data_IF_829464550966
#
_entry.id   IF_829464550966
#
_cell.length_a   1.000
_cell.length_b   1.000
_cell.length_c   1.000
_cell.angle_alpha   90.00
_cell.angle_beta   90.00
_cell.angle_gamma   90.00
#
_symmetry.space_group_name_H-M   'P 1'
#
loop_
_entity.id
_entity.type
_entity.pdbx_description
1 polymer ?
#
# COMPACT_ATOMS: atom_id res chain seq x y z
N UNK A 1 20.13 -3.44 26.60
CA UNK A 1 19.80 -2.91 25.66
C UNK A 1 20.20 -3.25 25.64
N UNK A 2 20.30 -3.19 25.33
CA UNK A 2 19.56 -2.75 24.33
C UNK A 2 19.64 -2.30 24.06
N UNK A 3 19.30 -2.64 24.27
CA UNK A 3 18.90 -2.48 23.31
C UNK A 3 18.95 -2.74 22.92
N UNK A 4 18.75 -2.68 22.21
CA UNK A 4 18.11 -2.62 21.94
C UNK A 4 18.33 -2.17 21.39
N UNK A 5 17.72 -2.38 21.48
CA UNK A 5 17.89 -2.01 19.85
C UNK A 5 18.00 -1.65 19.84
N UNK A 6 17.25 -1.56 20.14
CA UNK A 6 17.66 -1.51 19.25
C UNK A 6 17.50 -1.07 18.49
N UNK A 7 17.47 -1.12 18.80
CA UNK A 7 17.59 -0.46 18.21
C UNK A 7 17.87 -0.56 17.40
N UNK A 8 17.91 -0.28 17.28
CA UNK A 8 18.39 -0.95 16.58
C UNK A 8 18.28 -0.52 15.65
N UNK A 9 17.78 -1.64 16.84
CA UNK A 9 17.99 -1.34 15.45
C UNK A 9 17.23 -0.59 15.03
N UNK A 10 17.60 0.68 14.85
CA UNK A 10 17.46 1.20 14.10
C UNK A 10 17.97 1.37 13.34
N UNK A 11 17.63 0.21 12.62
CA UNK A 11 18.21 -0.36 11.39
C UNK A 11 17.41 1.07 9.73
N UNK A 12 18.60 1.65 9.73
CA UNK A 12 18.16 2.08 8.20
C UNK A 12 16.76 2.26 7.18
N UNK A 13 17.08 0.86 6.79
CA UNK A 13 16.33 0.15 6.42
C UNK A 13 14.74 0.00 6.72
N UNK A 14 14.38 0.39 7.75
CA UNK A 14 12.93 1.11 8.05
C UNK A 14 12.59 2.10 7.83
N UNK A 15 13.58 3.32 7.02
CA UNK A 15 13.03 3.93 6.39
C UNK A 15 12.31 3.99 5.52
N UNK A 16 12.95 3.09 4.69
CA UNK A 16 12.88 2.49 3.44
C UNK A 16 11.56 1.85 3.01
N UNK A 17 11.65 1.43 3.55
CA UNK A 17 9.99 -0.09 4.12
C UNK A 17 9.20 0.86 4.55
N UNK A 18 8.01 1.63 3.73
CA UNK A 18 7.21 3.00 3.82
C UNK A 18 5.63 1.83 3.39
N UNK A 19 4.67 1.69 3.79
CA UNK A 19 3.21 1.41 3.62
C UNK A 19 2.92 3.16 3.39
N UNK A 20 2.10 3.21 2.20
CA UNK A 20 1.83 4.59 1.89
C UNK A 20 0.38 4.16 1.24
N UNK A 21 -0.83 5.64 1.84
CA UNK A 21 -1.82 5.09 1.41
C UNK A 21 -2.04 7.20 0.78
N UNK A 22 -2.79 7.01 0.12
CA UNK A 22 -3.53 8.19 -0.31
C UNK A 22 -4.87 8.47 0.19
N UNK A 23 -5.03 9.81 0.04
CA UNK A 23 -6.00 10.48 0.41
C UNK A 23 -7.42 10.04 -0.11
N UNK A 24 -8.45 9.21 0.61
CA UNK A 24 -9.66 8.69 -0.10
C UNK A 24 -10.46 9.55 -1.03
N UNK A 25 -10.44 9.24 -2.18
CA UNK A 25 -10.83 10.51 -3.37
C UNK A 25 -11.71 9.99 -4.47
N UNK A 26 -11.42 8.61 -4.88
CA UNK A 26 -12.42 7.84 -5.85
C UNK A 26 -13.68 7.25 -5.33
N UNK A 27 -15.35 7.88 -6.10
CA UNK A 27 -15.98 6.83 -5.10
C UNK A 27 -16.70 5.66 -6.26
N UNK A 28 -16.78 4.80 -5.02
CA UNK A 28 -17.24 3.83 -5.68
C UNK A 28 -18.13 2.37 -4.56
N UNK A 29 -19.32 2.10 -4.61
CA UNK A 29 -19.96 1.19 -3.92
C UNK A 29 -20.40 2.47 -3.09
N UNK A 30 -20.70 3.51 -2.98
CA UNK A 30 -21.14 4.45 -1.94
C UNK A 30 -20.16 4.74 -0.89
N UNK A 31 -18.89 4.69 -1.10
CA UNK A 31 -17.76 4.90 -0.14
C UNK A 31 -16.96 5.80 -0.97
N UNK A 32 -15.66 6.28 -0.24
CA UNK A 32 -14.66 7.01 -0.98
C UNK A 32 -13.77 5.66 -1.19
N UNK A 33 -12.79 5.97 -1.79
CA UNK A 33 -11.35 4.52 -1.40
C UNK A 33 -9.98 5.17 -1.91
N UNK A 34 -9.41 5.06 -0.96
CA UNK A 34 -7.63 4.67 -1.17
C UNK A 34 -7.21 3.60 -1.85
N UNK A 35 -6.13 3.98 -2.20
CA UNK A 35 -4.66 3.18 -2.55
C UNK A 35 -3.89 3.00 -1.66
N UNK A 36 -3.79 1.83 -1.62
CA UNK A 36 -2.88 1.28 -0.22
C UNK A 36 -2.03 0.89 -1.12
N UNK A 37 -0.06 1.02 -0.76
CA UNK A 37 0.81 0.48 -1.58
C UNK A 37 2.07 0.19 -0.89
N UNK A 38 2.79 -0.41 -1.13
CA UNK A 38 4.42 -0.67 -0.21
C UNK A 38 5.61 0.04 -1.31
N UNK A 39 6.06 0.52 -1.11
CA UNK A 39 7.37 1.31 -1.87
C UNK A 39 8.50 -0.03 -1.66
N UNK A 40 8.61 -0.83 -1.28
CA UNK A 40 9.34 -1.89 -0.79
C UNK A 40 8.99 -3.26 -1.36
N UNK A 41 8.21 -4.31 -1.09
CA UNK A 41 7.84 -5.33 -1.29
C UNK A 41 6.00 -5.36 -1.54
N UNK A 42 5.82 -6.57 -2.33
CA UNK A 42 4.31 -6.61 -2.15
C UNK A 42 4.01 -7.64 -1.38
N UNK A 43 5.28 -8.31 -0.64
CA UNK A 43 5.48 -9.10 0.71
C UNK A 43 4.89 -8.67 1.32
N UNK A 44 5.28 -6.89 1.46
CA UNK A 44 5.06 -6.41 3.21
C UNK A 44 3.62 -5.85 3.03
N UNK A 45 3.16 -5.57 1.71
CA UNK A 45 1.92 -5.28 1.56
C UNK A 45 1.29 -5.97 1.84
N UNK A 46 1.24 -7.29 1.57
CA UNK A 46 0.22 -8.23 1.48
C UNK A 46 0.29 -8.51 3.15
N UNK A 47 1.68 -8.64 3.66
CA UNK A 47 1.47 -8.31 5.40
C UNK A 47 1.16 -7.65 6.56
N UNK A 48 1.25 -6.17 6.06
CA UNK A 48 0.34 -5.11 6.21
C UNK A 48 -1.17 -5.43 6.38
N UNK A 49 -1.48 -5.60 5.16
CA UNK A 49 -2.82 -5.69 4.71
C UNK A 49 -3.32 -6.93 5.49
N UNK A 50 -2.81 -7.87 5.59
CA UNK A 50 -3.19 -9.22 6.76
C UNK A 50 -3.59 -8.54 8.04
N UNK A 51 -2.74 -7.99 8.67
CA UNK A 51 -2.66 -7.81 9.89
C UNK A 51 -3.41 -6.06 10.11
N UNK A 52 -3.92 -6.29 9.65
CA UNK A 52 -4.84 -5.02 9.49
C UNK A 52 -6.51 -5.55 8.76
N UNK A 53 -6.12 -6.50 8.96
CA UNK A 53 -7.78 -7.52 8.29
C UNK A 53 -8.28 -6.84 7.10
N UNK A 54 -7.60 -6.45 5.90
CA UNK A 54 -7.93 -6.35 4.93
C UNK A 54 -7.78 -7.19 3.80
N UNK A 55 -9.08 -7.69 3.27
CA UNK A 55 -9.41 -8.64 2.66
C UNK A 55 -8.44 -9.07 1.39
N UNK A 56 -7.87 -10.27 1.06
CA UNK A 56 -6.91 -10.53 -0.25
C UNK A 56 -7.35 -9.78 -1.20
N UNK A 57 -8.89 -9.88 -1.39
CA UNK A 57 -9.84 -10.02 -2.46
C UNK A 57 -9.85 -8.08 -3.19
N UNK A 58 -9.07 -7.28 -2.18
CA UNK A 58 -8.95 -5.83 -2.06
C UNK A 58 -7.42 -5.82 -2.75
N UNK A 59 -6.71 -6.54 -3.16
CA UNK A 59 -6.13 -6.26 -3.88
C UNK A 59 -5.86 -6.23 -5.44
N UNK A 60 -5.61 -5.63 -6.23
CA UNK A 60 -5.29 -5.74 -7.75
C UNK A 60 -3.85 -5.07 -7.84
N UNK A 61 -3.02 -5.87 -8.82
CA UNK A 61 -1.77 -6.04 -9.46
C UNK A 61 -0.56 -5.41 -8.61
N UNK A 62 -0.68 -4.09 -7.80
CA UNK A 62 0.01 -3.34 -7.48
C UNK A 62 -0.42 -2.49 -6.04
N UNK A 63 -1.60 -2.40 -5.72
CA UNK A 63 -2.18 -1.52 -4.42
C UNK A 63 -3.23 -2.42 -3.55
N UNK A 64 -3.52 -2.27 -2.55
CA UNK A 64 -4.78 -2.46 -2.52
C UNK A 64 -6.00 -1.49 -2.18
N UNK A 65 -7.19 -1.64 -2.57
CA UNK A 65 -8.05 -0.53 -2.48
C UNK A 65 -8.99 -0.73 -1.34
N UNK A 66 -8.85 0.04 -0.64
CA UNK A 66 -9.41 0.18 1.22
C UNK A 66 -10.44 1.40 0.67
N UNK A 67 -11.29 0.98 1.96
CA UNK A 67 -12.29 2.34 1.90
C UNK A 67 -12.25 3.37 3.52
N UNK A 68 -12.71 4.64 2.66
CA UNK A 68 -12.50 5.51 3.78
C UNK A 68 -12.94 4.78 5.53
N UNK A 69 -13.58 4.58 5.61
CA UNK A 69 -13.75 3.71 7.17
C UNK A 69 -12.72 3.11 7.30
N UNK A 70 -11.38 2.59 6.76
CA UNK A 70 -10.77 2.55 7.31
C UNK A 70 -9.29 3.39 7.11
N UNK A 71 -9.14 4.93 6.66
CA UNK A 71 -8.25 5.46 6.26
C UNK A 71 -7.37 5.86 7.60
N UNK A 72 -8.18 6.26 8.53
CA UNK A 72 -7.52 6.47 9.74
C UNK A 72 -7.02 5.72 10.55
N UNK A 73 -7.56 4.16 10.38
CA UNK A 73 -6.86 3.30 11.44
C UNK A 73 -5.46 2.79 10.79
N UNK A 74 -5.68 2.90 9.60
CA UNK A 74 -4.55 2.32 8.85
C UNK A 74 -3.24 3.31 8.50
N UNK A 75 -3.89 4.41 8.95
CA UNK A 75 -2.41 5.34 9.10
C UNK A 75 -2.00 5.74 10.86
N UNK A 76 -3.26 5.04 11.45
CA UNK A 76 -2.48 5.09 13.07
C UNK A 76 -2.15 3.69 12.91
N UNK A 77 -1.96 2.58 12.11
CA UNK A 77 -1.27 1.63 12.41
C UNK A 77 0.25 1.44 11.45
N UNK A 78 0.16 2.53 10.69
CA UNK A 78 1.36 3.11 10.80
C UNK A 78 1.94 3.08 8.92
N UNK A 79 0.81 3.26 8.09
CA UNK A 79 0.49 3.56 7.03
C UNK A 79 0.85 5.08 6.63
N UNK A 80 1.76 5.27 5.96
CA UNK A 80 2.18 7.41 5.85
C UNK A 80 1.03 7.92 4.51
N UNK A 81 0.70 8.64 5.07
CA UNK A 81 -0.40 9.48 4.15
C UNK A 81 0.43 10.29 2.84
N UNK A 82 0.26 9.93 1.85
CA UNK A 82 1.03 10.92 0.82
C UNK A 82 -0.28 11.19 -0.54
N UNK A 83 -0.18 11.90 -1.20
CA UNK A 83 -1.01 12.33 -2.20
C UNK A 83 -1.05 11.26 -3.70
N UNK A 84 -1.92 11.57 -4.23
CA UNK A 84 -1.83 11.02 -5.52
C UNK A 84 -0.65 10.47 -6.00
N UNK A 85 -0.11 11.62 -6.63
CA UNK A 85 1.04 11.40 -7.45
C UNK A 85 2.31 11.23 -6.92
N UNK A 86 2.12 11.37 -5.04
CA UNK A 86 3.72 11.20 -4.64
C UNK A 86 3.49 9.30 -4.28
N UNK A 87 2.69 9.33 -3.84
CA UNK A 87 2.07 7.09 -3.76
C UNK A 87 2.44 6.81 -5.66
N UNK A 88 2.08 7.57 -6.83
CA UNK A 88 2.44 6.88 -8.30
C UNK A 88 4.00 6.65 -7.59
N UNK A 89 4.46 8.05 -7.45
CA UNK A 89 6.02 7.82 -8.29
C UNK A 89 7.02 7.05 -7.16
N UNK A 90 6.54 6.58 -6.01
CA UNK A 90 7.08 6.34 -4.84
C UNK A 90 7.00 4.58 -5.45
N UNK A 91 5.67 4.59 -5.69
CA UNK A 91 5.07 2.80 -6.15
C UNK A 91 6.40 2.98 -7.51
N UNK A 92 6.00 3.86 -8.53
CA UNK A 92 7.31 3.47 -9.96
C UNK A 92 8.48 3.13 -9.59
N UNK A 93 9.16 3.85 -8.32
CA UNK A 93 10.89 3.61 -8.39
C UNK A 93 10.75 2.88 -7.68
N UNK A 94 10.33 1.79 -7.06
CA UNK A 94 9.92 0.31 -6.62
C UNK A 94 9.97 -0.43 -7.13
N UNK A 95 9.74 0.00 -8.24
CA UNK A 95 9.53 -1.43 -9.43
C UNK A 95 8.14 -2.02 -9.40
N UNK A 96 7.54 -2.10 -8.48
CA UNK A 96 6.20 -2.59 -7.99
C UNK A 96 4.95 -1.81 -8.90
N UNK A 97 5.38 -1.07 -9.89
CA UNK A 97 3.71 -0.50 -10.68
C UNK A 97 3.73 -0.96 -11.62
N UNK A 98 2.42 -1.69 -11.80
CA UNK A 98 2.31 -2.24 -13.08
C UNK A 98 1.62 -1.21 -13.91
N UNK A 99 1.83 -1.20 -15.15
CA UNK A 99 1.86 -0.18 -16.33
C UNK A 99 0.68 -0.48 -16.54
N UNK A 100 -0.80 0.61 -17.18
CA UNK A 100 -1.72 0.11 -17.91
C UNK A 100 -1.64 -0.52 -18.65
N UNK A 101 -0.46 -0.73 -19.80
CA UNK A 101 -0.13 -1.49 -20.83
C UNK A 101 0.21 -3.15 -20.28
N UNK A 102 1.03 -3.15 -19.34
CA UNK A 102 0.89 -4.40 -18.22
C UNK A 102 -0.53 -4.93 -17.63
N UNK A 103 -1.54 -4.22 -17.36
CA UNK A 103 -2.48 -4.21 -17.18
C UNK A 103 -3.24 -4.79 -18.34
N UNK A 104 -3.63 -4.52 -18.78
CA UNK A 104 -4.43 -4.88 -20.21
C UNK A 104 -3.79 -5.91 -20.61
N UNK A 105 -2.66 -6.66 -20.27
CA UNK A 105 -2.08 -7.87 -21.44
C UNK A 105 -2.17 -8.94 -20.65
N UNK A 106 -2.61 -8.57 -18.95
CA UNK A 106 -3.00 -9.77 -18.16
C UNK A 106 -3.98 -10.53 -17.64
N UNK A 107 -3.13 -11.61 -18.51
CA UNK A 107 -4.79 -12.79 -17.86
C UNK A 107 -5.80 -12.89 -17.36
N UNK A 108 -5.09 -12.24 -16.46
CA UNK A 108 -5.99 -12.02 -14.83
C UNK A 108 -6.76 -10.93 -14.88
N UNK A 109 -6.81 -9.99 -15.60
CA UNK A 109 -7.28 -9.01 -16.03
C UNK A 109 -8.83 -9.37 -15.83
N UNK A 110 -9.15 -10.69 -16.07
CA UNK A 110 -10.91 -10.91 -16.56
C UNK A 110 -11.52 -10.88 -15.22
N UNK A 111 -10.80 -10.78 -14.06
CA UNK A 111 -11.51 -11.05 -13.35
C UNK A 111 -12.31 -9.76 -12.82
N UNK A 112 -11.40 -8.63 -13.41
CA UNK A 112 -12.75 -7.26 -13.31
C UNK A 112 -14.04 -7.34 -13.14
#
# INVERSE_FOLDING_TARGET
MSRRVSWQGFSPYTFRMSILIDRPAWPAHGTLWSHLVSDSSLEELHAFASAQGIPRRGFDLDHYDVPQARYDSLVAAGAVPVDFRGLVTRLRASGLRVSGRDRRSRPGGAHS
#
